data_IF_154184253374
#
_entry.id   IF_154184253374
#
_cell.length_a   1.000
_cell.length_b   1.000
_cell.length_c   1.000
_cell.angle_alpha   90.00
_cell.angle_beta   90.00
_cell.angle_gamma   90.00
#
_symmetry.space_group_name_H-M   'P 1'
#
loop_
_entity.id
_entity.type
_entity.pdbx_description
1 polymer ?
#
# COMPACT_ATOMS: atom_id res chain seq x y z
N UNK A 1 -25.28 6.36 -19.13
CA UNK A 1 -25.02 5.18 -20.14
C UNK A 1 -24.28 4.32 -19.34
N UNK A 2 -24.81 2.74 -19.94
CA UNK A 2 -24.09 1.68 -19.29
C UNK A 2 -23.33 0.79 -20.30
N UNK A 3 -21.79 1.30 -20.15
CA UNK A 3 -21.24 0.71 -20.90
C UNK A 3 -20.60 -0.50 -20.30
N UNK A 4 -20.67 -2.09 -20.65
CA UNK A 4 -19.74 -2.89 -19.98
C UNK A 4 -18.81 -2.82 -20.29
N UNK A 5 -17.96 -3.49 -19.20
CA UNK A 5 -16.36 -3.38 -19.30
C UNK A 5 -15.28 -3.71 -18.32
N UNK A 6 -13.85 -4.40 -18.60
CA UNK A 6 -13.00 -4.02 -17.56
C UNK A 6 -12.92 -3.07 -16.72
N UNK A 7 -12.75 -1.97 -17.27
CA UNK A 7 -12.87 -0.80 -15.88
C UNK A 7 -13.51 -0.47 -15.16
N UNK A 8 -15.07 -1.10 -15.22
CA UNK A 8 -15.84 -1.66 -13.74
C UNK A 8 -15.45 -2.68 -13.03
N UNK A 9 -14.57 -3.33 -13.15
CA UNK A 9 -13.98 -4.37 -12.02
C UNK A 9 -13.37 -3.64 -11.65
N UNK A 10 -12.06 -2.95 -12.23
CA UNK A 10 -11.21 -2.22 -11.62
C UNK A 10 -11.83 -1.52 -10.83
N UNK A 11 -12.48 -0.36 -11.17
CA UNK A 11 -13.51 0.64 -10.02
C UNK A 11 -13.92 -0.26 -9.30
N UNK A 12 -14.73 -1.18 -9.07
CA UNK A 12 -14.75 -2.30 -7.85
C UNK A 12 -13.82 -2.59 -7.09
N UNK A 13 -12.48 -2.66 -7.71
CA UNK A 13 -11.59 -3.56 -6.66
C UNK A 13 -11.51 -2.11 -6.05
N UNK A 14 -10.91 -1.05 -6.75
CA UNK A 14 -10.20 -0.02 -6.25
C UNK A 14 -11.22 1.08 -4.87
N UNK A 15 -12.80 0.60 -5.39
CA UNK A 15 -13.74 1.02 -4.08
C UNK A 15 -13.38 -0.06 -2.87
N UNK A 16 -13.23 -1.39 -3.30
CA UNK A 16 -13.30 -2.13 -1.92
C UNK A 16 -11.89 -1.88 -1.05
N UNK A 17 -10.70 -1.85 -1.74
CA UNK A 17 -9.63 -1.09 -0.98
C UNK A 17 -9.79 0.38 -0.45
N UNK A 18 -10.34 1.20 -1.39
CA UNK A 18 -10.17 2.47 -0.29
C UNK A 18 -11.61 2.25 0.90
N UNK A 19 -12.56 1.51 0.92
CA UNK A 19 -13.19 1.65 1.67
C UNK A 19 -12.84 0.34 2.86
N UNK A 20 -11.90 -0.36 2.80
CA UNK A 20 -10.91 -0.83 3.76
C UNK A 20 -9.58 0.11 4.60
N UNK A 21 -9.31 0.73 3.56
CA UNK A 21 -8.34 1.89 3.95
C UNK A 21 -9.34 2.77 5.05
N UNK A 22 -10.19 3.37 4.54
CA UNK A 22 -11.22 3.95 5.34
C UNK A 22 -11.40 3.53 6.88
N UNK A 23 -11.95 2.12 6.54
CA UNK A 23 -12.10 1.99 8.33
C UNK A 23 -10.73 1.79 8.86
N UNK A 24 -9.95 1.49 8.05
CA UNK A 24 -8.26 1.58 9.25
C UNK A 24 -7.71 2.67 9.42
N UNK A 25 -8.20 3.93 8.46
CA UNK A 25 -7.94 5.12 9.51
C UNK A 25 -8.22 5.15 10.59
N UNK A 26 -10.09 5.36 10.40
CA UNK A 26 -11.07 5.25 11.74
C UNK A 26 -10.29 4.91 12.83
N UNK A 27 -9.69 3.66 12.51
CA UNK A 27 -9.10 2.79 13.81
C UNK A 27 -8.27 3.50 14.18
N UNK A 28 -7.69 3.87 13.47
CA UNK A 28 -6.01 4.85 14.18
C UNK A 28 -5.89 5.79 14.18
N UNK A 29 -7.17 6.50 14.16
CA UNK A 29 -8.23 8.04 14.83
C UNK A 29 -8.63 8.01 15.66
N UNK A 30 -8.90 6.31 16.24
CA UNK A 30 -9.92 5.82 17.67
C UNK A 30 -8.64 5.45 18.71
N UNK A 31 -7.39 5.28 18.01
CA UNK A 31 -6.33 4.82 18.54
C UNK A 31 -5.20 5.40 19.08
N UNK A 32 -5.34 6.78 18.21
CA UNK A 32 -3.97 7.79 18.18
C UNK A 32 -3.34 8.30 19.24
N UNK A 33 -1.96 7.61 19.08
CA UNK A 33 -1.12 8.20 20.23
C UNK A 33 0.33 9.12 19.65
N UNK A 34 0.13 10.29 20.26
CA UNK A 34 1.21 11.15 19.85
C UNK A 34 2.72 11.08 20.29
N UNK A 35 2.82 10.10 20.83
CA UNK A 35 3.97 10.07 21.60
C UNK A 35 4.58 8.51 21.52
N UNK A 36 3.66 7.74 20.37
CA UNK A 36 4.00 6.32 19.70
C UNK A 36 3.45 6.29 18.73
N UNK A 37 3.60 6.86 17.05
CA UNK A 37 3.01 6.74 15.79
C UNK A 37 3.43 5.13 15.42
N UNK A 38 2.35 4.57 15.14
CA UNK A 38 2.48 2.98 14.75
C UNK A 38 3.15 3.01 13.69
N UNK A 39 2.68 3.53 12.32
CA UNK A 39 3.01 3.62 11.12
C UNK A 39 2.84 4.74 10.42
N UNK A 40 2.32 4.39 9.06
CA UNK A 40 2.19 5.55 8.12
C UNK A 40 0.88 6.79 8.29
N UNK A 41 0.28 6.00 8.46
CA UNK A 41 -1.45 6.01 8.87
C UNK A 41 -0.98 7.23 10.15
N UNK A 42 -0.54 6.65 11.26
CA UNK A 42 -0.69 7.51 12.25
C UNK A 42 0.18 8.82 12.06
N UNK A 43 1.45 8.68 11.52
CA UNK A 43 1.93 10.08 11.24
C UNK A 43 1.78 10.86 10.25
N UNK A 44 1.28 10.26 9.42
CA UNK A 44 -0.12 11.31 8.21
C UNK A 44 -1.00 11.97 9.32
N UNK A 45 -1.45 11.41 10.13
CA UNK A 45 -2.77 11.93 10.93
C UNK A 45 -2.21 13.05 11.89
N UNK A 46 -1.05 12.33 12.51
CA UNK A 46 -0.59 13.76 13.40
C UNK A 46 0.12 14.80 12.27
N UNK A 47 1.12 14.50 11.10
CA UNK A 47 0.92 15.76 10.09
C UNK A 47 0.03 16.89 9.91
N UNK A 48 -1.53 15.75 9.67
CA UNK A 48 -2.52 16.58 9.46
C UNK A 48 -3.09 17.79 10.03
N UNK A 49 -2.74 16.93 12.14
CA UNK A 49 -3.22 17.90 12.92
C UNK A 49 -2.46 19.05 13.19
N UNK A 50 -0.85 19.07 12.86
CA UNK A 50 0.43 20.48 12.72
C UNK A 50 -0.06 20.79 11.70
N UNK A 51 -0.55 20.75 10.52
CA UNK A 51 -0.94 21.31 9.32
C UNK A 51 -2.43 22.13 9.21
N UNK A 52 -2.70 22.16 10.01
CA UNK A 52 -4.31 22.46 10.21
C UNK A 52 -4.95 24.11 10.25
N UNK A 53 -3.81 24.67 10.55
CA UNK A 53 -3.76 26.52 10.15
C UNK A 53 -3.00 26.52 8.75
N UNK A 54 -2.73 25.71 8.03
CA UNK A 54 -2.02 25.88 6.81
C UNK A 54 -3.47 25.54 5.26
N UNK A 55 -3.55 27.00 5.02
CA UNK A 55 -5.27 26.80 3.84
C UNK A 55 -4.93 26.25 2.85
N UNK A 56 -3.06 25.94 2.82
CA UNK A 56 -2.87 25.62 1.60
C UNK A 56 -1.76 24.06 1.83
N UNK A 57 -2.15 23.41 2.70
CA UNK A 57 -1.84 21.89 3.29
C UNK A 57 -2.33 20.99 1.79
N UNK A 58 -1.23 20.08 1.69
CA UNK A 58 -1.74 18.74 0.99
C UNK A 58 -1.77 17.86 1.61
N UNK A 59 -1.65 17.94 2.83
CA UNK A 59 -2.63 16.81 4.22
C UNK A 59 -3.69 16.81 4.27
N UNK A 60 -4.28 16.27 3.71
CA UNK A 60 -5.85 15.61 4.13
C UNK A 60 -6.68 14.55 3.52
N UNK A 61 -7.19 14.14 3.89
CA UNK A 61 -7.73 12.49 3.95
C UNK A 61 -8.23 12.43 2.35
N UNK A 62 -8.40 12.99 1.50
CA UNK A 62 -8.29 12.44 0.09
C UNK A 62 -7.16 11.86 -0.27
N UNK A 63 -5.46 13.04 0.37
CA UNK A 63 -4.28 12.30 -0.21
C UNK A 63 -3.91 11.31 0.94
N UNK A 64 -4.45 11.64 2.07
CA UNK A 64 -3.75 10.40 2.88
C UNK A 64 -4.41 8.58 2.05
N UNK A 65 -6.05 8.69 1.65
CA UNK A 65 -6.83 7.36 1.20
C UNK A 65 -5.61 7.31 -0.05
N UNK A 66 -5.42 7.97 -0.96
CA UNK A 66 -4.86 7.58 -1.73
C UNK A 66 -3.18 7.08 -2.10
N UNK A 67 -2.61 8.03 -1.08
CA UNK A 67 -1.04 7.59 -0.71
C UNK A 67 -1.33 6.12 -0.38
N UNK A 68 -1.97 5.86 0.52
CA UNK A 68 -1.94 4.07 1.04
C UNK A 68 -2.69 3.69 -0.04
N UNK A 69 -3.33 4.07 -1.17
CA UNK A 69 -3.67 3.10 -1.96
C UNK A 69 -2.86 3.00 -2.99
N UNK A 70 -1.77 3.89 -3.36
CA UNK A 70 -0.42 4.05 -4.24
C UNK A 70 0.29 2.82 -3.76
N UNK A 71 0.76 2.91 -1.96
CA UNK A 71 1.59 2.26 -1.40
C UNK A 71 1.82 0.58 -1.63
N UNK A 72 -0.12 0.21 -1.63
CA UNK A 72 -0.67 -0.76 -1.63
C UNK A 72 -0.15 -1.55 -3.09
N UNK A 73 -0.90 -0.71 -4.15
CA UNK A 73 -0.39 -0.97 -5.68
C UNK A 73 0.65 -1.51 -5.55
N UNK A 74 1.67 -0.13 -5.24
CA UNK A 74 3.11 0.17 -5.89
C UNK A 74 4.24 -1.68 -5.48
N UNK A 75 3.72 -1.60 -3.78
CA UNK A 75 4.46 -2.86 -3.46
C UNK A 75 4.14 -4.22 -3.00
N UNK A 76 2.69 -4.15 -3.93
CA UNK A 76 1.93 -5.70 -3.88
C UNK A 76 2.55 -6.35 -4.82
N UNK A 77 2.06 -5.93 -6.09
CA UNK A 77 2.02 -6.96 -7.17
C UNK A 77 3.49 -6.55 -7.98
N UNK A 78 4.50 -5.44 -7.77
CA UNK A 78 5.45 -5.54 -8.12
C UNK A 78 6.44 -6.88 -7.60
N UNK A 79 6.36 -7.16 -6.28
CA UNK A 79 7.46 -7.65 -5.30
C UNK A 79 7.08 -8.73 -5.65
N UNK A 80 5.88 -9.11 -5.48
CA UNK A 80 4.64 -10.75 -5.67
C UNK A 80 5.29 -11.38 -7.19
N UNK A 81 4.92 -10.41 -8.42
CA UNK A 81 5.72 -10.64 -9.88
C UNK A 81 7.16 -10.90 -9.64
N UNK A 82 7.69 -10.31 -8.97
CA UNK A 82 9.02 -10.15 -9.12
C UNK A 82 9.64 -12.11 -8.51
N UNK A 83 9.11 -12.18 -7.28
CA UNK A 83 10.02 -13.39 -6.50
C UNK A 83 8.70 -14.29 -7.57
N UNK A 84 7.77 -14.32 -7.64
CA UNK A 84 7.32 -15.80 -8.63
C UNK A 84 8.17 -15.96 -10.24
N UNK A 85 8.95 -14.91 -10.28
CA UNK A 85 9.97 -14.70 -11.52
C UNK A 85 10.93 -15.72 -11.22
N UNK A 86 11.48 -14.50 -10.15
CA UNK A 86 12.53 -15.26 -9.54
C UNK A 86 12.66 -16.82 -9.32
N UNK A 87 11.92 -17.39 -8.42
CA UNK A 87 11.47 -18.70 -8.50
C UNK A 87 11.68 -19.78 -9.02
N UNK A 88 10.61 -18.97 -10.49
CA UNK A 88 10.37 -19.75 -11.53
C UNK A 88 11.49 -19.74 -12.96
N UNK A 89 12.27 -19.12 -12.17
CA UNK A 89 13.90 -19.00 -13.23
C UNK A 89 14.82 -19.76 -12.64
N UNK A 90 15.20 -19.66 -11.05
CA UNK A 90 15.55 -20.71 -10.08
C UNK A 90 15.12 -22.28 -10.25
N UNK A 91 14.15 -22.49 -10.65
CA UNK A 91 13.65 -23.99 -11.33
C UNK A 91 14.37 -24.33 -12.69
N UNK A 92 14.13 -23.61 -13.15
CA UNK A 92 14.94 -23.42 -15.04
C UNK A 92 16.16 -23.64 -15.02
N UNK A 93 16.79 -22.59 -14.00
CA UNK A 93 18.35 -22.80 -14.04
C UNK A 93 19.13 -23.52 -12.61
N UNK A 94 19.18 -24.83 -12.33
CA UNK A 94 19.02 -25.35 -11.40
C UNK A 94 20.14 -25.02 -10.56
N UNK A 95 21.51 -24.94 -11.20
CA UNK A 95 22.79 -24.58 -10.76
C UNK A 95 22.98 -22.91 -10.51
N UNK A 96 22.35 -21.94 -10.30
CA UNK A 96 21.75 -20.78 -9.76
C UNK A 96 21.37 -20.85 -8.48
N UNK A 97 20.23 -21.88 -8.12
CA UNK A 97 19.91 -22.19 -7.22
C UNK A 97 20.81 -22.70 -6.14
N UNK A 98 21.73 -23.79 -6.59
CA UNK A 98 22.54 -24.79 -5.97
C UNK A 98 23.43 -23.47 -5.15
N UNK A 99 24.10 -22.69 -6.14
CA UNK A 99 25.06 -21.33 -6.01
C UNK A 99 24.37 -20.31 -4.61
N UNK A 100 23.06 -20.28 -5.09
CA UNK A 100 22.25 -19.13 -3.59
C UNK A 100 22.77 -19.62 -2.59
N UNK A 101 22.21 -21.03 -2.49
CA UNK A 101 21.94 -21.77 -1.44
C UNK A 101 23.82 -21.73 -0.82
N UNK A 102 24.25 -22.37 -1.73
CA UNK A 102 25.94 -22.36 -0.85
C UNK A 102 25.94 -20.98 -0.55
N UNK A 103 26.07 -19.99 -1.13
CA UNK A 103 26.49 -18.58 -0.91
C UNK A 103 25.50 -18.01 0.89
N UNK A 104 24.18 -18.54 1.05
CA UNK A 104 23.84 -18.50 2.19
C UNK A 104 24.00 -18.93 3.54
N UNK A 105 24.52 -20.35 3.28
CA UNK A 105 25.16 -20.95 3.89
C UNK A 105 26.91 -20.31 4.94
#
# INVERSE_FOLDING_TARGET
MYFPGAHKQIFKIMQEVLDYTGQSVEKHRATLDPSNPRDFIDIYLLRMEKEKSNQHTEFHHQNLMFSVLSLFFAGTETSSTTLRYGFLLMLKYPHITDFAEASAD
#
